data_IF_605401932257
#
_entry.id   IF_605401932257
#
_cell.length_a   1.000
_cell.length_b   1.000
_cell.length_c   1.000
_cell.angle_alpha   90.00
_cell.angle_beta   90.00
_cell.angle_gamma   90.00
#
_symmetry.space_group_name_H-M   'P 1'
#
loop_
_entity.id
_entity.type
_entity.pdbx_description
1 polymer ?
#
# COMPACT_ATOMS: atom_id res chain seq x y z
N UNK A 1 -9.97 -13.83 -15.61
CA UNK A 1 -8.70 -12.54 -16.10
C UNK A 1 -7.87 -13.19 -17.18
N UNK A 2 -7.67 -12.19 -18.26
CA UNK A 2 -6.32 -12.21 -18.45
C UNK A 2 -5.27 -11.33 -17.98
N UNK A 3 -4.10 -11.75 -17.81
CA UNK A 3 -3.10 -10.81 -17.44
C UNK A 3 -3.04 -9.50 -18.20
N UNK A 4 -3.09 -9.33 -19.79
CA UNK A 4 -3.87 -8.44 -20.38
C UNK A 4 -4.48 -7.66 -19.65
N UNK A 5 -5.48 -7.79 -19.54
CA UNK A 5 -6.90 -6.86 -19.36
C UNK A 5 -6.50 -6.58 -17.98
N UNK A 6 -5.30 -6.67 -16.59
CA UNK A 6 -5.02 -6.36 -15.80
C UNK A 6 -4.35 -4.78 -15.81
N UNK A 7 -3.70 -4.38 -17.19
CA UNK A 7 -2.54 -3.74 -17.79
C UNK A 7 -3.53 -2.39 -18.27
N UNK A 8 -4.68 -2.99 -18.63
CA UNK A 8 -5.52 -2.24 -19.76
C UNK A 8 -6.15 -1.24 -18.93
N UNK A 9 -5.80 0.42 -19.11
CA UNK A 9 -6.39 1.43 -18.52
C UNK A 9 -6.09 2.08 -17.32
N UNK A 10 -4.79 1.56 -17.31
CA UNK A 10 -3.94 1.95 -15.96
C UNK A 10 -3.60 3.56 -15.82
N UNK A 11 -4.07 3.49 -15.18
CA UNK A 11 -3.48 5.04 -14.46
C UNK A 11 -2.36 5.23 -13.50
N UNK A 12 -1.34 5.84 -13.91
CA UNK A 12 -0.30 5.95 -12.86
C UNK A 12 -0.89 7.28 -11.49
N UNK A 13 -0.61 6.06 -10.26
CA UNK A 13 -1.09 7.68 -9.39
C UNK A 13 0.33 7.68 -8.24
N UNK A 14 1.16 7.35 -8.40
CA UNK A 14 2.47 7.73 -7.33
C UNK A 14 3.43 6.41 -7.41
N UNK A 15 4.05 7.33 -6.40
CA UNK A 15 5.57 5.84 -6.11
C UNK A 15 5.58 6.73 -4.74
N UNK A 16 6.51 5.28 -4.02
CA UNK A 16 7.05 5.35 -2.98
C UNK A 16 7.96 4.64 -2.47
N UNK A 17 9.29 5.02 -2.14
CA UNK A 17 10.65 4.61 -1.72
C UNK A 17 10.02 3.58 -0.41
N UNK A 18 10.66 2.35 -0.42
CA UNK A 18 10.44 0.97 0.29
C UNK A 18 11.71 1.15 0.87
N UNK A 19 12.52 0.04 1.57
CA UNK A 19 13.72 -0.26 2.22
C UNK A 19 14.99 -0.58 0.99
N UNK A 20 14.35 -1.37 -0.06
CA UNK A 20 15.15 -1.73 -0.89
C UNK A 20 14.59 -1.47 -2.22
N UNK A 21 13.70 -1.11 -2.15
CA UNK A 21 12.68 -0.98 -4.02
C UNK A 21 11.90 0.20 -3.95
N UNK A 22 11.59 0.53 -5.26
CA UNK A 22 10.13 1.41 -5.17
C UNK A 22 8.94 0.70 -5.40
N UNK A 23 8.20 1.11 -5.31
CA UNK A 23 6.67 0.86 -5.55
C UNK A 23 6.09 1.52 -6.24
N UNK A 24 5.57 1.47 -7.50
CA UNK A 24 4.66 1.78 -8.49
C UNK A 24 3.23 1.69 -8.13
N UNK A 25 2.29 2.88 -7.82
CA UNK A 25 0.58 2.50 -7.57
C UNK A 25 0.06 2.98 -9.03
N UNK A 26 -0.63 2.05 -9.33
CA UNK A 26 -1.54 2.41 -10.68
C UNK A 26 -2.89 2.06 -9.85
N UNK A 27 -3.75 2.64 -10.76
CA UNK A 27 -5.04 2.66 -10.46
C UNK A 27 -5.82 1.98 -11.64
N UNK A 28 -6.64 0.86 -11.76
CA UNK A 28 -7.60 0.44 -12.80
C UNK A 28 -8.77 0.36 -12.64
N UNK A 29 -10.21 -0.44 -13.02
CA UNK A 29 -11.21 0.45 -13.25
C UNK A 29 -12.22 0.28 -11.79
N UNK A 30 -11.52 -0.57 -11.04
CA UNK A 30 -12.12 -1.54 -9.53
C UNK A 30 -11.07 -2.01 -8.66
N UNK A 31 -9.85 -1.77 -8.65
CA UNK A 31 -8.59 -1.79 -8.27
C UNK A 31 -7.37 -1.14 -8.07
N UNK A 32 -6.46 -1.48 -7.39
CA UNK A 32 -4.92 -0.60 -7.66
C UNK A 32 -3.70 -1.59 -7.56
N UNK A 33 -3.03 -1.58 -8.11
CA UNK A 33 -2.14 -2.13 -8.53
C UNK A 33 -0.53 -1.89 -7.48
N UNK A 34 -0.20 -2.48 -7.08
CA UNK A 34 1.10 -2.23 -6.56
C UNK A 34 2.59 -2.87 -7.33
N UNK A 35 3.71 -2.45 -8.14
CA UNK A 35 4.44 -3.20 -8.77
C UNK A 35 5.91 -2.83 -8.58
N UNK A 36 7.12 -4.27 -8.18
CA UNK A 36 8.34 -3.67 -7.67
C UNK A 36 9.01 -4.30 -8.72
N UNK A 37 10.04 -3.62 -8.94
CA UNK A 37 11.33 -4.37 -9.74
C UNK A 37 11.63 -5.16 -8.42
N UNK A 38 11.42 -6.26 -8.90
CA UNK A 38 12.85 -7.59 -7.72
C UNK A 38 13.69 -8.11 -8.53
N UNK A 39 14.63 -9.73 -8.11
CA UNK A 39 15.36 -9.92 -8.74
C UNK A 39 15.21 -10.58 -10.61
N UNK A 40 14.51 -10.94 -10.32
CA UNK A 40 13.61 -11.92 -11.22
C UNK A 40 12.92 -11.52 -11.99
N UNK A 41 12.43 -10.25 -12.05
CA UNK A 41 11.80 -9.62 -13.17
C UNK A 41 10.90 -8.69 -12.07
N UNK A 42 9.50 -8.39 -12.33
CA UNK A 42 8.94 -7.06 -11.50
C UNK A 42 7.59 -8.21 -10.95
N UNK A 43 7.48 -7.83 -9.70
CA UNK A 43 6.40 -7.86 -8.95
C UNK A 43 5.10 -7.20 -8.64
N UNK A 44 3.91 -8.07 -9.04
CA UNK A 44 2.57 -7.03 -9.48
C UNK A 44 1.43 -7.63 -8.33
N UNK A 45 1.11 -6.87 -7.21
CA UNK A 45 0.36 -6.69 -6.09
C UNK A 45 -0.80 -6.14 -6.74
N UNK A 46 -2.17 -7.17 -6.19
CA UNK A 46 -3.24 -6.29 -6.35
C UNK A 46 -3.67 -5.69 -4.65
N UNK A 47 -4.57 -4.37 -4.81
CA UNK A 47 -5.22 -3.66 -3.34
C UNK A 47 -6.41 -3.41 -3.96
N UNK A 48 -7.17 -3.88 -2.85
CA UNK A 48 -8.74 -3.13 -3.00
C UNK A 48 -8.79 -1.76 -3.30
N UNK A 49 -9.80 -1.41 -3.85
CA UNK A 49 -10.02 0.43 -4.20
C UNK A 49 -10.28 0.74 -2.63
N UNK A 50 -10.86 0.41 -2.20
CA UNK A 50 -11.28 0.95 -0.97
C UNK A 50 -10.04 0.95 0.48
N UNK A 51 -9.08 0.43 -0.09
CA UNK A 51 -7.78 0.22 1.13
C UNK A 51 -7.47 1.97 0.68
N UNK A 52 -7.19 2.89 0.79
CA UNK A 52 -7.07 4.52 0.78
C UNK A 52 -8.32 5.02 1.79
N UNK A 53 -9.25 4.64 1.55
CA UNK A 53 -10.22 5.62 2.11
C UNK A 53 -10.71 4.49 3.90
N UNK A 54 -10.34 3.74 3.78
CA UNK A 54 -10.29 2.65 5.10
C UNK A 54 -8.89 3.11 5.91
N UNK A 55 -7.86 3.10 5.66
CA UNK A 55 -6.36 4.15 6.58
C UNK A 55 -7.19 5.39 6.95
N UNK A 56 -7.56 6.38 5.71
CA UNK A 56 -7.76 7.58 5.83
C UNK A 56 -8.78 7.59 7.08
N UNK A 57 -9.57 6.69 7.19
CA UNK A 57 -10.67 7.16 8.36
C UNK A 57 -9.96 6.40 9.45
N UNK A 58 -9.79 5.67 9.33
CA UNK A 58 -9.57 4.38 10.85
C UNK A 58 -7.97 4.77 11.04
N UNK A 59 -6.84 5.45 10.46
CA UNK A 59 -6.06 5.95 11.17
C UNK A 59 -5.14 7.10 10.89
N UNK A 60 -6.24 8.01 10.23
CA UNK A 60 -5.58 9.66 10.32
C UNK A 60 -4.86 9.95 11.48
N UNK A 61 -3.71 10.82 11.24
CA UNK A 61 -2.99 11.13 12.19
C UNK A 61 -1.77 10.06 12.78
N UNK A 62 -2.31 9.09 12.78
CA UNK A 62 -1.56 8.25 13.42
C UNK A 62 -0.43 7.58 12.74
N UNK A 63 0.34 7.15 13.78
CA UNK A 63 1.88 6.20 13.25
C UNK A 63 1.47 4.44 13.07
N UNK A 64 1.73 4.24 12.13
CA UNK A 64 0.94 2.76 11.95
C UNK A 64 1.96 1.81 10.87
N UNK A 65 2.47 0.50 11.35
CA UNK A 65 3.41 -0.41 10.94
C UNK A 65 1.93 -1.56 10.16
N UNK A 66 2.25 -2.34 9.49
CA UNK A 66 1.82 -3.11 8.61
C UNK A 66 0.84 -3.93 9.35
N UNK A 67 1.47 -4.12 10.58
CA UNK A 67 0.97 -5.45 11.36
C UNK A 67 -0.44 -4.29 12.15
N UNK A 68 0.04 -3.65 12.26
CA UNK A 68 -0.77 -2.55 13.26
C UNK A 68 -1.98 -2.25 12.47
N UNK A 69 -2.04 -2.24 11.23
CA UNK A 69 -3.09 -2.29 10.31
C UNK A 69 -3.61 -3.47 10.44
N UNK A 70 -3.15 -4.76 9.80
CA UNK A 70 -4.02 -5.70 10.29
C UNK A 70 -4.49 -6.05 11.32
N UNK A 71 -3.92 -5.98 12.31
CA UNK A 71 -4.82 -6.12 13.77
C UNK A 71 -5.97 -5.36 14.05
N UNK A 72 -5.76 -3.87 13.97
CA UNK A 72 -6.53 -2.93 14.36
C UNK A 72 -7.79 -2.53 13.52
N UNK A 73 -7.32 -2.80 12.06
CA UNK A 73 -8.18 -2.18 10.79
C UNK A 73 -9.85 -2.86 11.14
N UNK A 74 -9.51 -4.29 11.47
CA UNK A 74 -10.65 -5.06 12.01
C UNK A 74 -11.80 -5.71 10.85
N UNK A 75 -10.53 -5.64 9.12
CA UNK A 75 -10.98 -5.15 8.14
C UNK A 75 -10.21 -7.22 7.42
N UNK A 76 -9.92 -8.15 7.89
CA UNK A 76 -9.57 -9.42 7.01
C UNK A 76 -9.46 -9.44 5.57
N UNK A 77 -10.94 -8.78 5.28
CA UNK A 77 -10.96 -9.11 3.82
C UNK A 77 -10.03 -8.03 3.12
N UNK A 78 -9.42 -6.88 3.71
CA UNK A 78 -9.06 -5.93 2.94
C UNK A 78 -7.00 -5.95 3.46
N UNK A 79 -6.98 -6.43 4.85
CA UNK A 79 -5.66 -6.21 5.62
C UNK A 79 -5.37 -7.49 6.36
N UNK A 80 -4.43 -8.31 5.56
CA UNK A 80 -4.18 -10.19 6.28
C UNK A 80 -2.78 -9.25 6.89
N UNK A 81 -2.11 -9.72 8.11
CA UNK A 81 -0.41 -10.00 8.12
C UNK A 81 0.46 -10.11 7.32
N UNK A 82 1.43 -9.29 7.19
CA UNK A 82 2.44 -9.58 6.39
C UNK A 82 2.29 -8.68 4.99
N UNK A 83 3.06 -9.26 4.45
CA UNK A 83 3.13 -8.61 2.54
C UNK A 83 1.48 -7.49 2.21
N UNK A 84 0.44 -7.87 2.59
CA UNK A 84 -0.53 -7.27 1.98
C UNK A 84 -0.83 -6.15 2.74
N UNK A 85 -0.94 -6.13 4.21
CA UNK A 85 -1.00 -4.85 4.60
C UNK A 85 0.66 -4.26 4.69
N UNK A 86 1.62 -4.41 4.10
CA UNK A 86 2.40 -3.37 3.37
C UNK A 86 2.22 -2.81 2.08
N UNK A 87 1.97 -3.69 1.26
CA UNK A 87 1.24 -2.93 0.31
C UNK A 87 0.28 -1.67 0.37
N UNK A 88 -0.79 -1.99 1.66
CA UNK A 88 -1.79 -1.38 1.26
C UNK A 88 -0.98 -0.04 1.86
N UNK A 89 -0.15 0.05 2.88
CA UNK A 89 0.61 1.03 3.09
C UNK A 89 1.51 1.73 2.00
N UNK A 90 1.83 1.16 1.13
CA UNK A 90 2.57 1.74 0.12
C UNK A 90 1.83 2.45 -0.99
N UNK A 91 0.68 1.78 -0.88
CA UNK A 91 -0.85 2.48 -1.81
C UNK A 91 -1.36 4.52 -1.27
N UNK A 92 -1.15 3.98 0.06
CA UNK A 92 -1.26 5.30 0.69
C UNK A 92 -0.21 6.31 0.31
N UNK A 93 1.13 5.60 0.52
CA UNK A 93 2.33 6.22 0.61
C UNK A 93 2.56 7.20 -0.76
N UNK A 94 2.29 6.32 -1.49
CA UNK A 94 1.79 6.79 -3.31
C UNK A 94 1.35 7.63 -3.75
N UNK A 95 0.04 7.48 -2.39
CA UNK A 95 -1.35 8.41 -3.15
C UNK A 95 -1.16 9.83 -2.10
N UNK A 96 -0.19 10.11 -1.65
CA UNK A 96 0.16 11.17 -0.64
C UNK A 96 -1.09 11.08 1.03
N UNK A 97 -1.34 9.77 1.33
CA UNK A 97 -2.42 9.86 2.34
C UNK A 97 -1.46 9.30 3.69
N UNK A 98 -0.53 8.49 3.47
CA UNK A 98 0.79 8.83 4.40
C UNK A 98 2.50 8.77 3.83
N UNK A 99 3.31 9.24 5.03
CA UNK A 99 4.68 9.30 4.57
C UNK A 99 5.15 8.10 5.18
N UNK A 100 6.59 7.21 4.78
CA UNK A 100 7.37 6.53 5.10
C UNK A 100 8.02 7.44 6.20
N UNK A 101 8.03 6.53 8.06
CA UNK A 101 9.10 7.06 8.47
C UNK A 101 10.84 6.89 8.63
N UNK A 102 11.72 8.04 8.63
CA UNK A 102 13.01 7.42 9.20
C UNK A 102 13.50 6.16 10.11
N UNK A 103 12.93 6.49 11.20
CA UNK A 103 13.22 5.46 12.26
C UNK A 103 11.91 4.46 12.07
N UNK A 104 12.56 3.72 12.05
CA UNK A 104 11.66 1.89 12.30
C UNK A 104 11.15 1.43 13.29
N UNK A 105 10.37 0.77 13.90
CA UNK A 105 9.73 0.43 15.03
C UNK A 105 10.27 -1.29 14.90
N UNK A 106 11.35 -1.70 15.43
CA UNK A 106 12.44 -2.90 15.76
C UNK A 106 12.78 -2.68 13.61
N UNK A 107 12.37 -3.77 13.17
CA UNK A 107 12.37 -4.25 12.13
C UNK A 107 11.48 -3.44 10.98
N UNK A 108 10.69 -3.01 11.58
CA UNK A 108 9.08 -2.78 10.82
C UNK A 108 8.80 -1.34 10.14
N UNK A 109 8.84 -1.32 8.92
CA UNK A 109 8.64 0.48 8.75
C UNK A 109 7.37 1.19 9.34
N UNK A 110 7.14 1.88 9.66
CA UNK A 110 6.47 2.97 10.44
C UNK A 110 5.86 4.06 9.32
N UNK A 111 4.32 4.44 9.12
CA UNK A 111 4.18 5.44 8.33
C UNK A 111 3.21 6.16 9.07
N UNK A 112 3.35 7.53 8.87
CA UNK A 112 2.29 8.23 9.81
C UNK A 112 1.60 8.87 8.49
N UNK A 113 0.48 8.62 9.17
CA UNK A 113 -1.05 8.48 8.22
C UNK A 113 -1.71 10.16 8.30
N UNK A 114 -1.82 10.60 7.05
CA UNK A 114 -2.25 12.21 6.93
C UNK A 114 -3.41 12.60 8.22
N UNK A 115 -3.34 13.40 8.35
CA UNK A 115 -4.34 13.97 9.37
C UNK A 115 -5.76 14.28 8.64
N UNK A 116 -6.83 15.02 9.27
CA UNK A 116 -7.56 15.18 8.71
C UNK A 116 -7.78 16.76 8.29
#
# INVERSE_FOLDING_TARGET
>A
MKVASLFKDLSFMGQIEGDRRTYYVFKGMDYLLVSANGRDGFNVNVVDQEVPEVIKKKFAGKRVTGRMLADQARRPDLFSPGFSSLNALYVAGALGLARKLVKKQGRAMVFKIKGK
#
